data_IF_299855236692
#
_entry.id   IF_299855236692
#
_cell.length_a   1.000
_cell.length_b   1.000
_cell.length_c   1.000
_cell.angle_alpha   90.00
_cell.angle_beta   90.00
_cell.angle_gamma   90.00
#
_symmetry.space_group_name_H-M   'P 1'
#
loop_
_entity.id
_entity.type
_entity.pdbx_description
1 polymer ?
#
# COMPACT_ATOMS: atom_id res chain seq x y z
N UNK A 1 -28.00 9.53 64.23
CA UNK A 1 -27.78 8.95 63.04
C UNK A 1 -27.23 10.20 62.16
N UNK A 2 -26.29 9.89 61.14
CA UNK A 2 -25.88 8.45 60.62
C UNK A 2 -24.37 8.49 61.22
N UNK A 3 -23.87 6.98 62.34
CA UNK A 3 -22.66 6.89 61.88
C UNK A 3 -22.22 6.05 61.15
N UNK A 4 -20.82 6.56 60.34
CA UNK A 4 -20.08 5.96 58.94
C UNK A 4 -19.70 4.02 59.69
N UNK A 5 -19.96 3.66 58.80
CA UNK A 5 -19.52 1.81 58.73
C UNK A 5 -18.63 1.86 58.53
N UNK A 6 -17.18 1.37 59.07
CA UNK A 6 -16.29 0.85 58.71
C UNK A 6 -16.48 -0.42 57.66
N UNK A 7 -16.17 -0.02 56.64
CA UNK A 7 -15.64 -0.93 55.76
C UNK A 7 -14.56 -1.80 56.26
N UNK A 8 -14.57 -2.86 56.19
CA UNK A 8 -13.74 -4.31 56.22
C UNK A 8 -13.30 -4.53 55.42
N UNK A 9 -11.58 -4.36 55.52
CA UNK A 9 -10.98 -5.22 54.70
C UNK A 9 -10.94 -6.69 54.69
N UNK A 10 -11.61 -7.24 53.34
CA UNK A 10 -11.64 -8.57 53.39
C UNK A 10 -10.23 -8.54 52.12
N UNK A 11 -9.79 -9.55 52.82
CA UNK A 11 -8.38 -10.06 52.26
C UNK A 11 -9.23 -11.18 51.61
N UNK A 12 -9.87 -10.66 50.03
CA UNK A 12 -9.63 -11.38 49.08
C UNK A 12 -8.09 -11.95 48.26
N UNK A 13 -7.40 -12.63 48.82
CA UNK A 13 -6.47 -13.26 48.72
C UNK A 13 -6.71 -14.30 47.07
N UNK A 14 -6.65 -13.26 46.09
CA UNK A 14 -7.01 -13.97 44.59
C UNK A 14 -5.66 -13.97 44.07
N UNK A 15 -5.85 -15.62 44.64
CA UNK A 15 -4.64 -16.44 43.91
C UNK A 15 -4.45 -16.44 42.40
N UNK A 16 -3.54 -15.62 42.22
CA UNK A 16 -2.93 -15.12 41.39
C UNK A 16 -2.36 -16.08 40.51
N UNK A 17 -2.95 -17.02 39.82
CA UNK A 17 -2.50 -17.95 38.74
C UNK A 17 -1.87 -16.88 37.36
N UNK A 18 -0.17 -17.20 37.49
CA UNK A 18 0.28 -15.96 36.26
C UNK A 18 -0.43 -16.38 35.11
N UNK A 19 -1.32 -15.80 34.78
CA UNK A 19 -1.78 -15.56 33.48
C UNK A 19 -1.16 -14.97 32.39
N UNK A 20 -0.62 -15.66 32.22
CA UNK A 20 0.05 -15.27 30.86
C UNK A 20 -0.77 -14.57 30.02
N UNK A 21 0.22 -12.82 29.79
CA UNK A 21 -0.18 -11.86 29.05
C UNK A 21 -0.72 -12.31 27.73
N UNK A 22 -1.93 -11.97 27.02
CA UNK A 22 -2.88 -12.22 25.57
C UNK A 22 -1.75 -11.78 24.81
N UNK A 23 -1.27 -11.13 24.73
CA UNK A 23 0.02 -11.47 23.94
C UNK A 23 1.58 -12.27 23.48
N UNK A 24 1.32 -12.94 25.03
CA UNK A 24 2.69 -13.98 25.05
C UNK A 24 2.15 -15.51 24.73
N UNK A 25 0.51 -15.49 24.80
CA UNK A 25 -0.71 -16.21 24.56
C UNK A 25 0.18 -17.44 23.48
N UNK A 26 0.46 -18.60 23.34
CA UNK A 26 1.04 -19.67 22.28
C UNK A 26 -0.11 -20.66 21.83
N UNK A 27 -0.44 -19.94 21.09
CA UNK A 27 -2.11 -20.69 20.78
C UNK A 27 -1.64 -22.28 19.89
N UNK A 28 -2.38 -23.32 20.04
CA UNK A 28 -2.45 -24.38 19.07
C UNK A 28 -1.62 -24.13 17.76
N UNK A 29 -0.67 -25.13 17.30
CA UNK A 29 -0.42 -24.67 16.20
C UNK A 29 -1.21 -24.49 14.66
N UNK A 30 -2.18 -25.74 14.90
CA UNK A 30 -3.33 -25.14 13.69
C UNK A 30 -4.07 -24.00 13.52
N UNK A 31 -4.17 -23.13 14.79
CA UNK A 31 -4.88 -22.26 15.48
C UNK A 31 -3.96 -20.83 14.86
N UNK A 32 -2.86 -21.13 15.28
CA UNK A 32 -1.20 -20.41 14.80
C UNK A 32 -1.75 -19.71 13.45
N UNK A 33 -1.04 -21.31 12.53
CA UNK A 33 -1.33 -21.38 11.03
C UNK A 33 -1.86 -20.44 10.50
N UNK A 34 -3.19 -21.07 10.60
CA UNK A 34 -4.54 -20.46 10.09
C UNK A 34 -4.68 -18.67 10.20
N UNK A 35 -4.09 -18.72 11.09
CA UNK A 35 -4.33 -17.29 11.60
C UNK A 35 -3.31 -16.14 11.16
N UNK A 36 -1.96 -16.75 10.95
CA UNK A 36 -0.62 -16.72 10.42
C UNK A 36 -1.15 -15.91 9.07
N UNK A 37 -1.40 -17.14 7.96
CA UNK A 37 -1.96 -17.23 7.03
C UNK A 37 -3.28 -16.11 6.51
N UNK A 38 -3.80 -15.76 7.65
CA UNK A 38 -5.15 -15.48 7.59
C UNK A 38 -4.63 -13.47 7.46
N UNK A 39 -3.02 -13.47 7.84
CA UNK A 39 -2.69 -11.86 8.09
C UNK A 39 -1.72 -11.71 6.77
N UNK A 40 -1.75 -12.83 6.37
CA UNK A 40 -0.79 -12.31 5.01
C UNK A 40 -1.73 -12.31 3.78
N UNK A 41 -3.01 -13.12 4.19
CA UNK A 41 -4.15 -12.84 2.73
C UNK A 41 -4.69 -11.07 3.33
N UNK A 42 -4.84 -10.49 4.65
CA UNK A 42 -5.18 -9.61 4.38
C UNK A 42 -4.27 -8.55 4.08
N UNK A 43 -2.88 -8.48 4.26
CA UNK A 43 -1.70 -7.13 4.26
C UNK A 43 -1.75 -7.46 2.49
N UNK A 44 -1.92 -8.84 1.51
CA UNK A 44 -1.71 -8.54 0.32
C UNK A 44 -2.32 -7.58 -0.57
N UNK A 45 -3.65 -7.40 -0.37
CA UNK A 45 -4.17 -6.50 -1.04
C UNK A 45 -3.79 -4.98 -0.84
N UNK A 46 -3.15 -4.62 0.19
CA UNK A 46 -2.55 -3.28 0.62
C UNK A 46 -0.99 -3.06 0.04
N UNK A 47 -0.39 -4.70 0.34
CA UNK A 47 1.30 -4.69 0.65
C UNK A 47 1.52 -4.29 -1.42
N UNK A 48 1.07 -5.29 -2.06
CA UNK A 48 1.16 -5.21 -4.01
C UNK A 48 0.58 -3.71 -4.45
N UNK A 49 -0.04 -3.05 -4.15
CA UNK A 49 -0.50 -2.02 -4.58
C UNK A 49 0.64 -0.67 -4.81
N UNK A 50 1.26 -0.75 -3.66
CA UNK A 50 2.64 0.42 -3.97
C UNK A 50 3.93 -0.17 -5.41
N UNK A 51 4.43 -1.31 -5.28
CA UNK A 51 5.04 -1.96 -5.90
C UNK A 51 4.43 -2.07 -7.89
N UNK A 52 2.83 -2.08 -7.50
CA UNK A 52 2.81 -1.80 -8.80
C UNK A 52 2.41 -0.75 -9.20
N UNK A 53 2.42 0.40 -8.30
CA UNK A 53 2.43 1.78 -8.57
C UNK A 53 3.64 1.83 -8.79
N UNK A 54 4.75 1.79 -8.64
CA UNK A 54 6.11 2.26 -8.86
C UNK A 54 6.90 1.82 -9.70
N UNK A 55 6.73 0.73 -10.07
CA UNK A 55 7.60 -0.31 -11.24
C UNK A 55 6.46 -0.01 -12.40
N UNK A 56 5.77 0.28 -12.00
CA UNK A 56 4.60 0.88 -13.18
C UNK A 56 4.73 2.50 -13.56
N UNK A 57 4.98 3.73 -12.76
CA UNK A 57 5.42 4.68 -13.12
C UNK A 57 7.08 5.05 -13.50
N UNK A 58 8.12 3.94 -13.28
CA UNK A 58 9.25 3.43 -14.14
C UNK A 58 9.22 2.63 -15.12
N UNK A 59 8.12 2.58 -15.57
CA UNK A 59 7.91 1.86 -17.41
C UNK A 59 8.62 0.77 -17.21
N UNK A 60 8.80 -0.45 -16.38
CA UNK A 60 9.15 -1.76 -16.17
C UNK A 60 8.26 -2.70 -16.71
N UNK A 61 9.20 -3.47 -17.33
CA UNK A 61 7.71 -4.80 -17.93
C UNK A 61 7.15 -5.66 -16.70
N UNK A 62 6.13 -6.22 -17.03
CA UNK A 62 5.39 -7.04 -16.31
C UNK A 62 6.13 -7.76 -16.10
N UNK A 63 7.14 -8.65 -16.43
CA UNK A 63 7.94 -9.34 -15.74
C UNK A 63 8.76 -8.77 -14.45
N UNK A 64 9.55 -7.73 -14.55
CA UNK A 64 10.27 -6.44 -13.94
C UNK A 64 8.83 -6.15 -12.43
N UNK A 65 7.75 -5.88 -12.61
CA UNK A 65 7.08 -5.46 -11.94
C UNK A 65 6.16 -6.82 -10.68
N UNK A 66 6.12 -8.01 -11.77
CA UNK A 66 6.15 -9.26 -10.61
C UNK A 66 7.75 -9.47 -9.65
N UNK A 67 8.76 -9.64 -10.48
CA UNK A 67 9.68 -9.59 -9.44
C UNK A 67 9.81 -8.41 -8.20
N UNK A 68 9.22 -7.46 -8.61
CA UNK A 68 9.29 -5.71 -7.73
C UNK A 68 7.99 -6.48 -6.39
N UNK A 69 7.00 -6.80 -6.99
CA UNK A 69 5.83 -7.57 -6.02
C UNK A 69 6.82 -8.77 -5.39
N UNK A 70 6.86 -9.34 -5.58
CA UNK A 70 7.99 -10.92 -4.79
C UNK A 70 8.74 -10.87 -4.20
N UNK A 71 9.88 -9.40 -4.49
CA UNK A 71 10.68 -9.02 -3.76
C UNK A 71 9.90 -8.12 -2.50
N UNK A 72 9.40 -7.15 -3.02
CA UNK A 72 8.54 -6.77 -1.31
C UNK A 72 7.83 -7.48 -0.45
N UNK A 73 6.78 -8.98 -0.49
CA UNK A 73 6.45 -9.55 -0.26
C UNK A 73 7.98 -10.55 0.66
N UNK A 74 8.59 -10.72 0.60
CA UNK A 74 9.77 -11.34 0.45
C UNK A 74 10.03 -10.16 1.68
N UNK A 75 10.42 -8.91 1.26
CA UNK A 75 11.14 -7.84 2.68
C UNK A 75 10.19 -8.03 3.80
N UNK A 76 8.83 -7.26 3.76
CA UNK A 76 8.17 -7.77 3.83
C UNK A 76 8.07 -8.51 5.48
N UNK A 77 8.01 -9.71 4.93
CA UNK A 77 8.15 -10.69 5.87
C UNK A 77 9.38 -11.14 6.58
N UNK A 78 10.39 -10.50 6.22
CA UNK A 78 11.73 -10.84 6.61
C UNK A 78 11.79 -9.50 7.87
N UNK A 79 10.83 -8.29 7.40
CA UNK A 79 10.54 -7.37 8.48
C UNK A 79 9.57 -7.49 9.76
N UNK A 80 8.98 -8.22 9.42
CA UNK A 80 7.69 -8.70 10.37
C UNK A 80 8.03 -9.22 11.22
N UNK A 81 9.33 -10.51 10.77
CA UNK A 81 9.94 -11.08 11.68
C UNK A 81 10.53 -10.55 12.64
N UNK A 82 11.74 -9.32 11.49
CA UNK A 82 12.78 -8.82 12.79
C UNK A 82 12.01 -7.93 13.80
N UNK A 83 10.37 -7.25 13.25
CA UNK A 83 9.81 -6.63 14.56
C UNK A 83 8.99 -7.21 15.35
N UNK A 84 9.06 -8.43 15.15
CA UNK A 84 8.10 -9.46 16.10
C UNK A 84 8.74 -10.38 17.13
N UNK A 85 10.10 -10.43 16.75
CA UNK A 85 10.93 -11.45 17.40
C UNK A 85 11.93 -10.86 18.22
N UNK A 86 12.32 -9.33 17.75
CA UNK A 86 13.41 -8.64 18.32
C UNK A 86 14.28 -9.49 17.46
N UNK A 87 15.60 -8.62 16.53
CA UNK A 87 16.50 -9.06 16.25
C UNK A 87 17.84 -8.83 17.24
N UNK A 88 17.64 -7.19 18.13
CA UNK A 88 18.25 -6.95 19.05
C UNK A 88 17.42 -6.32 20.12
N UNK A 89 18.28 -5.74 21.44
CA UNK A 89 17.80 -5.15 22.31
C UNK A 89 17.53 -3.58 21.69
N UNK A 90 17.78 -3.37 20.54
CA UNK A 90 17.59 -1.81 19.79
C UNK A 90 16.83 -2.08 18.48
N UNK A 91 16.51 -3.45 17.92
CA UNK A 91 15.92 -3.57 16.96
C UNK A 91 15.00 -4.75 16.85
N UNK A 92 13.64 -4.13 17.04
CA UNK A 92 11.93 -5.03 16.70
C UNK A 92 11.43 -4.69 18.04
N UNK A 93 10.40 -4.05 18.34
CA UNK A 93 9.44 -3.74 19.67
C UNK A 93 9.09 -5.07 20.20
N UNK A 94 9.38 -6.26 19.61
CA UNK A 94 8.21 -7.98 20.21
C UNK A 94 6.78 -7.45 20.53
N UNK A 95 6.19 -6.79 19.92
CA UNK A 95 4.76 -6.90 19.87
C UNK A 95 4.63 -7.44 17.95
N UNK A 96 3.55 -8.07 18.38
CA UNK A 96 2.77 -8.84 16.85
C UNK A 96 2.17 -7.53 16.17
N UNK A 97 3.16 -6.93 15.31
CA UNK A 97 3.25 -5.70 14.33
C UNK A 97 3.58 -6.13 13.14
N UNK A 98 2.37 -6.32 11.77
CA UNK A 98 3.17 -6.50 10.49
C UNK A 98 3.65 -5.41 9.67
N UNK A 99 4.53 -5.78 9.38
CA UNK A 99 5.45 -4.77 8.60
C UNK A 99 4.81 -4.55 7.13
N UNK A 100 4.72 -3.68 6.08
CA UNK A 100 4.14 -3.10 5.00
C UNK A 100 4.70 -2.51 4.86
N UNK A 101 4.51 -2.36 3.04
CA UNK A 101 5.22 -0.95 2.69
C UNK A 101 4.57 0.19 2.65
N UNK A 102 4.62 1.65 3.12
CA UNK A 102 4.15 2.77 3.29
C UNK A 102 3.38 3.56 2.07
N UNK A 103 2.12 3.94 2.05
CA UNK A 103 1.87 4.93 0.81
C UNK A 103 2.34 6.54 0.91
N UNK A 104 2.64 7.09 1.82
CA UNK A 104 3.42 7.58 2.72
C UNK A 104 4.18 8.06 1.61
N UNK A 105 5.32 7.18 1.43
CA UNK A 105 6.25 7.56 0.56
C UNK A 105 5.88 7.27 -0.92
N UNK A 106 4.58 6.94 -1.54
CA UNK A 106 4.92 6.83 -2.88
C UNK A 106 4.81 8.07 -3.68
N UNK A 107 4.12 9.28 -3.01
CA UNK A 107 4.32 10.39 -4.01
C UNK A 107 6.00 10.80 -4.58
N UNK A 108 6.36 10.95 -3.37
CA UNK A 108 8.27 11.07 -3.74
C UNK A 108 9.13 9.85 -4.61
N UNK A 109 8.37 8.81 -4.56
CA UNK A 109 8.73 7.46 -5.19
C UNK A 109 8.40 7.49 -6.82
N UNK A 110 6.94 8.11 -7.06
CA UNK A 110 6.49 8.54 -8.46
C UNK A 110 7.04 10.00 -9.10
N UNK A 111 7.58 10.45 -8.01
CA UNK A 111 8.49 11.72 -8.93
C UNK A 111 9.66 11.18 -9.41
N UNK A 112 10.23 10.35 -8.52
CA UNK A 112 11.69 10.32 -9.24
C UNK A 112 11.90 9.38 -9.93
N UNK A 113 10.89 8.43 -9.96
CA UNK A 113 10.25 7.28 -11.73
C UNK A 113 10.05 7.80 -12.36
N UNK A 114 9.23 9.33 -12.64
CA UNK A 114 8.59 10.16 -13.86
C UNK A 114 9.94 10.74 -13.97
N UNK A 115 11.23 11.36 -13.33
CA UNK A 115 12.25 11.71 -13.56
C UNK A 115 13.30 11.11 -14.69
N UNK A 116 13.01 9.45 -14.28
CA UNK A 116 14.29 8.65 -14.38
C UNK A 116 13.50 7.32 -14.69
N UNK A 117 13.02 6.97 -15.57
CA UNK A 117 12.41 6.50 -16.20
C UNK A 117 13.61 5.08 -16.37
N UNK A 118 12.65 3.73 -16.24
CA UNK A 118 13.70 2.57 -16.43
C UNK A 118 14.44 1.94 -15.75
N UNK A 119 14.82 0.84 -15.40
CA UNK A 119 15.82 0.44 -14.31
C UNK A 119 16.75 1.19 -13.84
N UNK A 120 17.82 2.25 -14.16
CA UNK A 120 18.47 3.04 -13.84
C UNK A 120 17.39 3.88 -12.83
N UNK A 121 16.69 4.55 -12.99
CA UNK A 121 15.60 4.93 -12.50
C UNK A 121 14.87 4.08 -11.21
N UNK A 122 14.83 3.05 -11.33
CA UNK A 122 14.83 1.87 -10.08
C UNK A 122 15.85 2.25 -9.36
N UNK A 123 16.90 2.01 -9.59
CA UNK A 123 18.45 1.82 -8.71
C UNK A 123 18.61 2.90 -8.05
N UNK A 124 18.34 4.19 -8.69
CA UNK A 124 18.32 5.84 -8.10
C UNK A 124 17.40 5.33 -7.01
N UNK A 125 16.08 5.17 -7.14
CA UNK A 125 14.96 5.02 -6.17
C UNK A 125 15.23 4.05 -5.26
N UNK A 126 15.85 3.09 -5.49
CA UNK A 126 16.53 2.14 -4.03
C UNK A 126 17.22 2.41 -3.21
N UNK A 127 18.27 3.02 -4.29
CA UNK A 127 19.70 3.55 -3.58
C UNK A 127 19.28 4.84 -2.60
N UNK A 128 18.15 5.51 -2.91
CA UNK A 128 17.23 6.62 -1.94
C UNK A 128 16.73 6.36 -1.10
N UNK A 129 15.90 4.97 -1.38
CA UNK A 129 15.58 4.13 -0.20
C UNK A 129 16.42 3.63 0.94
N UNK A 130 17.19 3.22 0.42
CA UNK A 130 18.19 2.62 1.17
C UNK A 130 18.98 3.56 2.36
N UNK A 131 19.22 5.01 1.86
CA UNK A 131 19.91 6.05 2.33
C UNK A 131 19.00 6.71 3.42
N UNK A 132 17.45 6.95 2.70
CA UNK A 132 16.66 7.68 3.51
C UNK A 132 16.74 7.00 5.24
N UNK A 133 16.39 5.66 4.92
CA UNK A 133 16.46 4.31 5.61
C UNK A 133 17.61 4.43 6.82
N UNK A 134 18.76 4.58 6.36
CA UNK A 134 20.19 5.34 7.19
C UNK A 134 19.89 6.18 8.20
N UNK A 135 19.31 6.85 7.03
CA UNK A 135 19.17 8.68 8.20
C UNK A 135 17.62 8.33 9.06
N UNK A 136 16.93 7.56 8.23
CA UNK A 136 16.02 7.42 9.37
C UNK A 136 16.44 6.92 11.11
N UNK A 137 17.03 5.95 10.65
CA UNK A 137 17.68 4.56 11.84
C UNK A 137 18.40 5.87 12.74
N UNK A 138 19.26 6.79 12.14
CA UNK A 138 19.79 7.62 12.92
C UNK A 138 19.26 8.37 13.70
N UNK A 139 18.41 9.27 13.23
CA UNK A 139 17.16 10.41 13.46
C UNK A 139 16.68 9.86 14.51
N UNK A 140 15.96 8.60 14.30
CA UNK A 140 15.12 7.85 15.31
C UNK A 140 14.53 8.41 16.59
N UNK A 141 15.99 8.26 17.51
CA UNK A 141 15.77 8.55 19.09
C UNK A 141 15.15 9.84 19.14
N UNK A 142 15.84 11.18 18.79
CA UNK A 142 15.55 12.30 18.42
C UNK A 142 14.15 12.50 17.92
N UNK A 143 13.47 11.96 16.32
CA UNK A 143 11.94 11.85 16.33
C UNK A 143 10.84 11.02 17.39
N UNK A 144 11.59 10.20 18.13
CA UNK A 144 10.88 9.41 19.11
C UNK A 144 10.59 10.57 20.60
N UNK A 145 11.48 11.09 20.81
CA UNK A 145 11.15 12.92 21.90
C UNK A 145 10.53 13.63 21.17
N UNK A 146 10.03 13.79 20.10
CA UNK A 146 9.01 15.03 19.54
C UNK A 146 7.98 14.28 19.31
N UNK A 147 7.51 13.09 19.34
CA UNK A 147 5.94 12.30 19.26
C UNK A 147 5.08 13.04 20.15
N UNK A 148 5.82 13.78 21.38
CA UNK A 148 4.99 14.77 21.99
C UNK A 148 3.99 15.56 21.22
N UNK A 149 4.41 16.05 20.03
CA UNK A 149 4.35 17.43 19.29
C UNK A 149 3.14 16.44 18.09
N UNK A 150 2.79 15.26 18.40
CA UNK A 150 2.18 14.81 17.07
C UNK A 150 0.60 14.39 18.26
N UNK A 151 -0.14 15.25 18.55
CA UNK A 151 -1.46 14.44 18.67
C UNK A 151 -2.71 13.62 17.95
N UNK A 152 -3.14 12.96 18.36
CA UNK A 152 -3.81 12.09 17.85
C UNK A 152 -4.88 12.68 16.50
N UNK A 153 -4.80 14.07 16.49
CA UNK A 153 -5.43 14.80 15.63
C UNK A 153 -4.40 14.82 13.97
N UNK A 154 -3.43 14.83 14.51
CA UNK A 154 -2.16 15.48 13.44
C UNK A 154 -2.18 14.07 12.10
N UNK A 155 -1.80 13.06 13.37
CA UNK A 155 -1.03 11.39 12.88
C UNK A 155 -3.01 11.19 12.02
N UNK A 156 -3.92 11.21 12.41
CA UNK A 156 -5.17 11.12 11.73
C UNK A 156 -5.49 11.65 10.88
N UNK A 157 -5.48 13.04 10.61
CA UNK A 157 -5.23 13.86 9.46
C UNK A 157 -4.25 13.59 8.54
N UNK A 158 -2.90 13.26 8.89
CA UNK A 158 -1.88 12.92 7.72
C UNK A 158 -2.45 11.79 6.63
N UNK A 159 -3.00 10.48 8.09
CA UNK A 159 -3.36 9.44 7.60
C UNK A 159 -4.62 9.41 6.49
N UNK A 160 -5.85 10.39 6.95
CA UNK A 160 -6.44 10.61 6.08
C UNK A 160 -6.17 11.23 4.88
N UNK A 161 -5.49 11.98 4.93
CA UNK A 161 -4.90 12.71 3.47
C UNK A 161 -4.16 11.66 2.44
N UNK A 162 -3.53 10.46 3.27
CA UNK A 162 -2.90 9.63 2.25
C UNK A 162 -3.64 8.89 1.68
N UNK A 163 -4.72 8.68 2.43
CA UNK A 163 -5.93 7.62 2.41
C UNK A 163 -6.83 8.49 0.95
N UNK A 164 -7.18 9.24 0.91
CA UNK A 164 -8.01 10.50 0.05
C UNK A 164 -7.01 10.97 -1.41
N UNK A 165 -5.83 10.46 -0.78
CA UNK A 165 -4.91 10.84 -2.22
C UNK A 165 -4.55 10.02 -2.86
N UNK A 166 -4.90 8.53 -2.37
CA UNK A 166 -4.65 7.45 -3.03
C UNK A 166 -5.94 6.68 -4.24
N UNK A 167 -6.66 7.98 -3.43
CA UNK A 167 -8.19 7.40 -4.25
C UNK A 167 -8.35 7.64 -5.82
N UNK A 168 -7.44 8.79 -6.17
CA UNK A 168 -7.06 8.78 -7.35
C UNK A 168 -6.40 8.04 -8.11
N UNK A 169 -5.54 6.69 -7.48
CA UNK A 169 -4.52 5.72 -8.14
C UNK A 169 -5.89 4.77 -8.23
N UNK A 170 -6.62 4.91 -7.26
CA UNK A 170 -8.17 3.44 -7.58
C UNK A 170 -9.26 3.65 -8.63
N UNK A 171 -9.27 5.26 -8.45
CA UNK A 171 -10.17 5.94 -9.85
C UNK A 171 -9.90 5.64 -11.12
N UNK A 172 -8.72 5.77 -11.23
CA UNK A 172 -7.42 5.86 -12.38
C UNK A 172 -7.28 3.64 -13.09
N UNK A 173 -7.12 3.48 -11.89
CA UNK A 173 -7.55 2.17 -11.89
C UNK A 173 -8.72 1.51 -12.81
N UNK A 174 -9.84 1.77 -12.42
CA UNK A 174 -11.07 1.39 -12.63
C UNK A 174 -11.74 1.66 -14.22
N UNK A 175 -10.73 3.52 -14.19
CA UNK A 175 -10.93 3.64 -15.73
C UNK A 175 -9.94 3.26 -16.49
N UNK A 176 -9.51 2.08 -16.08
CA UNK A 176 -8.29 1.37 -16.88
C UNK A 176 -7.58 2.06 -17.51
N UNK A 177 -7.04 3.18 -16.95
CA UNK A 177 -5.69 3.57 -17.06
C UNK A 177 -4.69 3.68 -16.39
N UNK A 178 -3.47 2.93 -16.69
CA UNK A 178 -2.58 2.72 -15.90
C UNK A 178 -1.78 3.80 -15.21
N UNK A 179 -1.49 5.04 -15.95
CA UNK A 179 -1.14 6.19 -15.68
C UNK A 179 -1.46 7.30 -16.21
N UNK A 180 -1.10 8.47 -15.03
CA UNK A 180 -1.49 9.90 -15.42
C UNK A 180 -3.36 10.05 -14.78
N UNK A 181 -3.38 11.22 -14.75
CA UNK A 181 -4.63 11.71 -14.60
C UNK A 181 -5.72 11.20 -15.27
N UNK A 182 -7.24 11.03 -14.54
CA UNK A 182 -7.91 10.79 -15.61
C UNK A 182 -8.50 11.75 -16.52
N UNK A 183 -8.01 12.39 -17.18
CA UNK A 183 -7.92 12.82 -17.70
C UNK A 183 -8.87 13.10 -18.90
N UNK A 184 -10.06 13.98 -18.92
CA UNK A 184 -11.28 13.89 -19.73
C UNK A 184 -10.29 14.20 -21.73
N UNK A 185 -9.68 14.77 -21.41
CA UNK A 185 -8.73 15.06 -22.26
C UNK A 185 -7.13 14.12 -22.49
N UNK A 186 -6.97 13.00 -23.35
CA UNK A 186 -5.82 12.97 -23.74
C UNK A 186 -4.42 13.36 -24.65
N UNK A 187 -2.72 13.47 -24.71
CA UNK A 187 -2.29 13.81 -25.68
C UNK A 187 -3.01 13.46 -27.06
N UNK A 188 -2.90 14.05 -28.11
CA UNK A 188 -3.28 12.95 -29.30
C UNK A 188 -1.97 11.96 -29.54
N UNK A 189 -2.17 11.04 -29.83
CA UNK A 189 -1.21 10.29 -30.39
C UNK A 189 -0.34 10.27 -31.44
N UNK A 190 -1.15 11.34 -32.71
CA UNK A 190 -0.49 11.73 -33.75
C UNK A 190 0.93 12.89 -32.73
N UNK A 191 0.23 13.72 -32.34
CA UNK A 191 1.52 14.27 -31.81
C UNK A 191 2.41 13.72 -30.97
N UNK A 192 2.39 12.61 -30.11
CA UNK A 192 3.18 12.34 -29.40
C UNK A 192 3.73 11.05 -30.03
N UNK A 193 3.56 10.66 -31.16
CA UNK A 193 4.31 10.22 -32.48
C UNK A 193 5.29 10.99 -32.59
N UNK A 194 4.49 11.89 -33.37
CA UNK A 194 5.56 13.57 -33.68
C UNK A 194 6.55 13.83 -33.04
N UNK A 195 5.86 13.57 -31.33
CA UNK A 195 7.40 13.91 -30.56
C UNK A 195 8.33 13.18 -30.48
N UNK A 196 7.71 11.68 -30.61
CA UNK A 196 8.70 10.45 -30.08
C UNK A 196 10.13 10.24 -31.11
N UNK A 197 9.62 10.95 -32.72
CA UNK A 197 10.07 10.80 -34.17
C UNK A 197 11.19 12.06 -34.12
N UNK A 198 10.94 13.14 -33.24
CA UNK A 198 12.07 14.37 -33.50
C UNK A 198 12.75 14.07 -32.04
N UNK A 199 12.50 13.34 -31.36
CA UNK A 199 13.24 12.61 -30.13
C UNK A 199 14.07 11.53 -30.10
N UNK A 200 14.50 11.52 -31.20
CA UNK A 200 14.90 9.78 -31.76
C UNK A 200 16.33 10.09 -32.15
N UNK A 201 17.37 9.38 -31.78
CA UNK A 201 18.94 9.63 -31.57
C UNK A 201 19.00 9.78 -33.80
N UNK A 202 19.00 11.32 -33.81
CA UNK A 202 19.51 11.08 -35.58
C UNK A 202 18.27 12.14 -36.10
N UNK A 203 16.98 12.65 -35.34
CA UNK A 203 16.46 13.75 -36.11
C UNK A 203 17.14 14.92 -36.01
N UNK A 204 17.08 15.39 -37.20
CA UNK A 204 17.82 17.03 -38.10
C UNK A 204 17.16 18.00 -37.33
N UNK A 205 16.57 18.27 -35.99
CA UNK A 205 15.55 18.79 -35.58
C UNK A 205 16.60 19.36 -34.30
N UNK A 206 16.38 20.48 -33.84
CA UNK A 206 16.91 21.03 -32.01
C UNK A 206 16.28 20.09 -31.39
N UNK A 207 16.86 19.71 -29.98
CA UNK A 207 16.45 18.96 -29.06
C UNK A 207 15.40 20.11 -28.57
N UNK A 208 14.24 19.18 -28.17
CA UNK A 208 12.58 19.75 -27.68
C UNK A 208 13.69 20.26 -26.27
N UNK A 209 12.96 21.68 -26.17
CA UNK A 209 12.95 22.35 -24.43
C UNK A 209 12.77 21.42 -23.38
N UNK A 210 13.47 21.72 -22.25
CA UNK A 210 13.46 20.93 -20.80
C UNK A 210 12.28 21.61 -20.61
N UNK A 211 10.81 20.84 -20.67
CA UNK A 211 9.59 21.18 -20.02
C UNK A 211 8.60 21.71 -21.25
N UNK A 212 8.94 21.07 -22.29
CA UNK A 212 7.78 21.24 -23.54
C UNK A 212 7.12 19.97 -22.87
N UNK A 213 5.75 20.10 -22.90
CA UNK A 213 4.53 18.64 -22.96
C UNK A 213 3.63 19.07 -23.62
N UNK A 214 3.29 18.24 -24.67
CA UNK A 214 1.92 18.53 -25.57
C UNK A 214 0.68 18.73 -24.31
N UNK A 215 -0.05 19.26 -24.78
CA UNK A 215 -1.17 19.99 -23.78
C UNK A 215 -2.45 18.78 -24.16
N UNK A 216 -2.70 17.97 -23.44
CA UNK A 216 -3.88 16.71 -23.77
C UNK A 216 -5.35 17.66 -24.22
N UNK A 217 -5.58 17.24 -25.69
CA UNK A 217 -6.41 18.26 -26.70
C UNK A 217 -7.51 16.89 -27.43
N UNK A 218 -7.33 15.88 -27.00
CA UNK A 218 -8.57 14.88 -27.50
C UNK A 218 -8.82 13.95 -26.87
N UNK A 219 -10.59 14.19 -26.60
CA UNK A 219 -11.27 13.10 -25.77
C UNK A 219 -10.86 12.23 -25.35
N UNK A 220 -11.18 11.61 -24.52
CA UNK A 220 -10.13 9.96 -24.07
C UNK A 220 -11.13 9.21 -24.28
N UNK A 221 -10.54 8.34 -25.59
CA UNK A 221 -12.25 7.22 -25.69
C UNK A 221 -12.23 6.22 -24.13
N UNK A 222 -11.37 6.09 -23.31
CA UNK A 222 -11.17 4.94 -22.19
C UNK A 222 -11.55 5.51 -20.89
N UNK A 223 -11.93 7.02 -21.32
CA UNK A 223 -12.75 7.40 -19.99
C UNK A 223 -13.93 7.31 -20.07
N UNK A 224 -14.20 7.15 -18.27
CA UNK A 224 -15.54 5.85 -18.11
C UNK A 224 -16.06 4.94 -18.87
N UNK A 225 -14.97 4.51 -19.20
CA UNK A 225 -15.16 2.64 -19.97
C UNK A 225 -16.31 2.44 -18.81
N UNK A 226 -17.58 1.82 -19.16
CA UNK A 226 -18.66 1.16 -18.21
C UNK A 226 -18.29 -0.21 -17.78
N UNK A 227 -17.40 -0.49 -18.13
CA UNK A 227 -16.82 -1.55 -18.41
C UNK A 227 -15.59 -2.01 -17.08
N UNK A 228 -15.04 -1.21 -16.95
CA UNK A 228 -13.82 -1.12 -15.89
C UNK A 228 -14.72 -0.90 -14.59
N UNK A 229 -15.95 -0.02 -14.92
CA UNK A 229 -16.91 0.55 -13.29
C UNK A 229 -17.83 -0.32 -13.15
N UNK A 230 -18.21 -0.85 -14.34
CA UNK A 230 -19.34 -2.39 -13.85
C UNK A 230 -18.41 -3.92 -13.30
N UNK A 231 -16.72 -3.69 -13.40
CA UNK A 231 -16.16 -4.98 -12.47
C UNK A 231 -15.76 -4.50 -11.20
N UNK A 232 -15.60 -3.27 -11.22
CA UNK A 232 -15.11 -2.31 -9.76
C UNK A 232 -16.33 -2.59 -9.14
N UNK A 233 -17.57 -2.23 -9.55
CA UNK A 233 -18.80 -1.60 -9.19
C UNK A 233 -19.22 -3.46 -8.12
N UNK A 234 -18.71 -4.43 -9.31
CA UNK A 234 -18.78 -5.79 -8.63
C UNK A 234 -17.85 -5.86 -7.51
N UNK A 235 -16.86 -5.78 -7.38
CA UNK A 235 -15.60 -6.16 -6.93
C UNK A 235 -16.25 -5.84 -5.53
N UNK A 236 -17.08 -3.95 -5.04
CA UNK A 236 -16.94 -3.60 -4.16
C UNK A 236 -18.28 -4.00 -3.63
N UNK A 237 -19.28 -4.34 -4.52
CA UNK A 237 -20.50 -4.95 -3.93
C UNK A 237 -20.29 -6.45 -3.06
N UNK A 238 -19.28 -7.01 -3.80
CA UNK A 238 -19.06 -8.43 -3.20
C UNK A 238 -17.81 -8.12 -1.88
N UNK A 239 -17.18 -7.18 -1.87
CA UNK A 239 -16.34 -7.43 -0.34
C UNK A 239 -17.73 -6.43 0.25
N UNK A 240 -18.22 -5.41 0.17
CA UNK A 240 -19.67 -5.22 1.34
C UNK A 240 -20.46 -6.09 1.36
N UNK A 241 -20.72 -7.16 0.96
CA UNK A 241 -21.75 -8.45 0.91
C UNK A 241 -20.44 -9.60 1.64
N UNK A 242 -19.83 -9.60 1.62
CA UNK A 242 -18.91 -10.82 2.66
C UNK A 242 -18.78 -10.02 3.84
N UNK A 243 -18.38 -8.50 3.78
CA UNK A 243 -18.40 -8.12 5.26
C UNK A 243 -19.60 -7.90 5.97
N UNK A 244 -20.68 -7.57 5.62
CA UNK A 244 -22.09 -7.59 6.01
C UNK A 244 -22.45 -9.22 6.55
N UNK A 245 -22.28 -10.27 5.70
CA UNK A 245 -23.05 -11.53 5.65
C UNK A 245 -21.83 -12.42 6.28
N UNK A 246 -20.76 -12.76 5.95
CA UNK A 246 -19.45 -13.70 6.78
C UNK A 246 -19.17 -13.21 8.00
N UNK A 247 -18.82 -14.14 8.40
CA UNK A 247 -18.01 -14.04 10.31
C UNK A 247 -16.62 -14.86 9.99
N UNK A 248 -16.03 -14.49 11.11
CA UNK A 248 -14.46 -15.43 11.26
C UNK A 248 -13.66 -14.86 10.30
N UNK A 249 -13.34 -15.63 9.93
CA UNK A 249 -11.81 -15.89 8.83
C UNK A 249 -11.87 -15.00 7.10
N UNK A 250 -13.59 -15.68 7.19
CA UNK A 250 -14.17 -15.48 5.70
C UNK A 250 -13.96 -13.54 5.24
N UNK A 251 -14.49 -13.26 6.50
CA UNK A 251 -14.79 -11.39 7.01
C UNK A 251 -13.71 -10.42 6.52
N UNK A 252 -12.71 -11.23 6.92
CA UNK A 252 -11.13 -10.28 6.82
C UNK A 252 -10.26 -10.55 6.10
N UNK A 253 -10.91 -11.33 5.19
CA UNK A 253 -10.46 -11.59 3.70
C UNK A 253 -11.20 -11.06 2.83
N UNK A 254 -12.11 -10.69 3.23
CA UNK A 254 -12.99 -10.12 2.22
C UNK A 254 -12.84 -9.29 1.21
N UNK A 255 -11.76 -8.29 1.48
CA UNK A 255 -10.99 -7.23 0.42
C UNK A 255 -10.46 -8.30 -1.05
N UNK A 256 -9.49 -9.01 -0.80
CA UNK A 256 -9.05 -10.44 -1.18
C UNK A 256 -10.01 -10.91 -1.92
N UNK A 257 -10.80 -11.55 -1.35
CA UNK A 257 -12.18 -12.52 -2.13
C UNK A 257 -13.01 -11.48 -2.69
N UNK A 258 -12.95 -10.41 -2.74
CA UNK A 258 -13.60 -9.13 -3.76
C UNK A 258 -12.70 -9.21 -4.82
N UNK A 259 -11.26 -9.16 -4.74
CA UNK A 259 -10.76 -8.89 -5.75
C UNK A 259 -10.46 -9.85 -6.61
N UNK A 260 -10.68 -11.42 -5.78
CA UNK A 260 -10.77 -13.01 -6.76
C UNK A 260 -12.12 -13.09 -7.73
N UNK A 261 -12.81 -12.38 -6.86
CA UNK A 261 -14.04 -12.54 -7.78
C UNK A 261 -14.33 -11.50 -9.23
N UNK A 262 -13.79 -10.46 -8.99
CA UNK A 262 -13.40 -9.36 -9.74
C UNK A 262 -12.55 -10.03 -10.82
N UNK A 263 -11.81 -10.50 -10.70
CA UNK A 263 -10.62 -11.38 -11.85
C UNK A 263 -11.60 -12.49 -12.21
N UNK A 264 -12.60 -13.02 -11.50
CA UNK A 264 -12.96 -14.60 -12.38
C UNK A 264 -14.37 -14.27 -12.90
N UNK A 265 -14.79 -12.93 -12.73
CA UNK A 265 -15.90 -11.63 -13.87
C UNK A 265 -14.88 -11.37 -15.00
N UNK A 266 -13.77 -10.59 -14.63
CA UNK A 266 -13.14 -10.23 -15.80
C UNK A 266 -12.49 -11.23 -17.38
N UNK A 267 -12.07 -12.39 -16.35
CA UNK A 267 -11.74 -13.59 -17.14
C UNK A 267 -12.67 -13.85 -17.95
N UNK A 268 -13.78 -13.84 -17.46
CA UNK A 268 -15.26 -14.45 -18.04
C UNK A 268 -15.46 -13.66 -19.21
N UNK A 269 -15.61 -12.39 -18.89
CA UNK A 269 -15.64 -11.25 -19.75
C UNK A 269 -14.93 -11.20 -21.14
N UNK A 270 -13.95 -11.92 -20.97
CA UNK A 270 -12.70 -11.85 -21.96
C UNK A 270 -11.86 -10.64 -21.80
N UNK A 271 -11.73 -9.48 -20.54
CA UNK A 271 -10.85 -8.40 -20.84
C UNK A 271 -9.79 -8.94 -19.85
N UNK A 272 -9.35 -9.64 -19.13
CA UNK A 272 -7.61 -10.20 -18.90
C UNK A 272 -6.98 -11.36 -20.11
#
# INVERSE_FOLDING_TARGET
MSSLPAASASSDAVATSSAVHPVDQRLPMGRLTALGLQHVLVMYAGAVAVPLIVGRALRLSPDEVALLISADLFCCGIATLIQSLGATQWFGIKLPVMMGVTFASVAPMVAIANANPGVAGAQLLFGSIIGAGAISIAIAPMVSRMLRFFPPVVTGTIIAVIGISLMRVGINWIFGNPFGPTAPAIVDPVYAKWLADVTSPGSALPPVPKGFAILPTVPNPRYADLTGFGVAAIVLVSILLIVKYAKGFVANISVLLGIAIGAVVASAMGIM
#
